data_IF_997887388584
#
_entry.id   IF_997887388584
#
_cell.length_a   1.000
_cell.length_b   1.000
_cell.length_c   1.000
_cell.angle_alpha   90.00
_cell.angle_beta   90.00
_cell.angle_gamma   90.00
#
_symmetry.space_group_name_H-M   'P 1'
#
loop_
_entity.id
_entity.type
_entity.pdbx_description
1 polymer ?
#
# COMPACT_ATOMS: atom_id res chain seq x y z
N UNK A 1 -22.74 9.55 11.79
CA UNK A 1 -22.83 8.41 10.98
C UNK A 1 -21.87 8.81 9.84
N UNK A 2 -20.27 8.27 10.17
CA UNK A 2 -19.49 8.37 8.92
C UNK A 2 -20.35 8.50 7.81
N UNK A 3 -20.72 9.17 6.53
CA UNK A 3 -20.90 8.98 5.52
C UNK A 3 -20.35 7.56 4.74
N UNK A 4 -20.69 6.49 3.92
CA UNK A 4 -20.18 5.67 3.42
C UNK A 4 -18.89 5.84 2.19
N UNK A 5 -18.39 6.95 2.11
CA UNK A 5 -17.73 7.56 1.07
C UNK A 5 -16.98 9.13 1.00
N UNK A 6 -15.65 9.11 1.48
CA UNK A 6 -15.30 10.46 1.01
C UNK A 6 -15.92 11.32 -0.41
N UNK A 7 -15.94 12.37 -0.13
CA UNK A 7 -16.91 13.34 -1.46
C UNK A 7 -15.84 13.83 -1.91
N UNK A 8 -16.05 13.32 -3.64
CA UNK A 8 -15.32 13.43 -4.41
C UNK A 8 -14.65 14.91 -4.90
N UNK A 9 -15.51 15.53 -4.74
CA UNK A 9 -15.06 17.41 -4.86
C UNK A 9 -14.29 17.79 -3.46
N UNK A 10 -13.40 16.83 -2.43
CA UNK A 10 -12.20 16.67 -2.15
C UNK A 10 -10.98 16.68 -3.03
N UNK A 11 -11.29 16.06 -4.40
CA UNK A 11 -10.20 16.18 -5.43
C UNK A 11 -10.57 17.53 -6.69
N UNK A 12 -9.19 17.30 -7.03
CA UNK A 12 -9.56 18.61 -8.63
C UNK A 12 -9.86 18.00 -9.66
N UNK A 13 -11.07 18.74 -10.21
CA UNK A 13 -11.55 18.58 -11.41
C UNK A 13 -10.92 18.01 -12.07
N UNK A 14 -11.95 17.39 -12.92
CA UNK A 14 -11.17 16.85 -14.47
C UNK A 14 -10.76 17.64 -15.41
N UNK A 15 -9.92 17.60 -16.15
CA UNK A 15 -9.34 18.34 -17.28
C UNK A 15 -9.54 17.47 -18.44
N UNK A 16 -10.22 17.79 -19.66
CA UNK A 16 -9.94 17.28 -20.54
C UNK A 16 -8.35 16.38 -21.24
N UNK A 17 -7.71 17.36 -20.76
CA UNK A 17 -6.46 16.80 -21.28
C UNK A 17 -5.53 15.43 -20.67
N UNK A 18 -6.30 15.37 -19.61
CA UNK A 18 -6.16 13.72 -18.98
C UNK A 18 -6.50 12.32 -19.78
N UNK A 19 -6.33 12.53 -21.04
CA UNK A 19 -6.62 11.76 -21.71
C UNK A 19 -5.22 10.73 -22.49
N UNK A 20 -5.05 9.74 -21.99
CA UNK A 20 -4.02 9.28 -22.31
C UNK A 20 -3.86 8.75 -23.78
N UNK A 21 -2.76 8.81 -24.57
CA UNK A 21 -2.26 8.13 -25.80
C UNK A 21 -1.39 8.10 -25.94
N UNK A 22 -0.73 6.99 -26.67
CA UNK A 22 0.45 6.85 -27.03
C UNK A 22 1.14 8.03 -27.57
N UNK A 23 0.74 8.59 -28.85
CA UNK A 23 1.18 10.09 -29.70
C UNK A 23 1.97 10.79 -28.45
N UNK A 24 0.76 10.94 -27.13
CA UNK A 24 1.42 12.19 -26.50
C UNK A 24 2.93 11.62 -25.41
N UNK A 25 2.93 10.32 -25.28
CA UNK A 25 3.68 9.85 -24.48
C UNK A 25 4.82 9.53 -25.49
N UNK A 26 4.99 9.74 -26.77
CA UNK A 26 6.03 9.41 -27.51
C UNK A 26 6.75 10.71 -28.05
N UNK A 27 5.50 11.42 -27.89
CA UNK A 27 6.23 13.17 -28.42
C UNK A 27 6.63 13.90 -26.53
N UNK A 28 6.81 13.22 -25.36
CA UNK A 28 7.41 13.61 -24.32
C UNK A 28 6.26 14.44 -23.65
N UNK A 29 4.87 14.45 -24.16
CA UNK A 29 3.97 14.83 -23.30
C UNK A 29 3.32 14.34 -22.44
N UNK A 30 3.40 14.54 -21.13
CA UNK A 30 2.88 13.69 -20.28
C UNK A 30 1.37 14.05 -20.13
N UNK A 31 0.63 12.70 -19.86
CA UNK A 31 -0.51 13.25 -19.65
C UNK A 31 -0.93 12.87 -18.22
N UNK A 32 -1.20 14.25 -17.79
CA UNK A 32 -1.87 13.76 -16.27
C UNK A 32 -3.02 13.37 -16.13
N UNK A 33 -2.97 12.07 -14.92
CA UNK A 33 -4.06 11.66 -14.91
C UNK A 33 -4.89 11.63 -14.13
N UNK A 34 -5.88 12.77 -13.38
CA UNK A 34 -6.39 13.23 -12.47
C UNK A 34 -7.11 11.80 -11.58
N UNK A 35 -6.48 11.56 -10.28
CA UNK A 35 -7.62 11.12 -9.29
C UNK A 35 -8.79 11.13 -9.10
N UNK A 36 -9.43 12.10 -9.08
CA UNK A 36 -10.97 12.11 -9.02
C UNK A 36 -11.21 11.14 -10.56
N UNK A 37 -10.85 11.66 -11.75
CA UNK A 37 -11.56 10.98 -12.69
C UNK A 37 -11.79 9.30 -12.74
N UNK A 38 -10.39 9.06 -12.27
CA UNK A 38 -9.97 7.75 -11.94
C UNK A 38 -11.18 6.98 -11.02
N UNK A 39 -11.61 7.56 -9.61
CA UNK A 39 -12.32 7.48 -8.82
C UNK A 39 -13.71 7.58 -9.02
N UNK A 40 -14.08 8.86 -9.78
CA UNK A 40 -15.34 8.99 -10.30
C UNK A 40 -16.30 7.99 -11.56
N UNK A 41 -14.94 7.03 -12.34
CA UNK A 41 -15.17 6.07 -13.07
C UNK A 41 -15.92 4.90 -12.78
N UNK A 42 -16.59 4.35 -13.62
CA UNK A 42 -18.05 3.16 -13.36
C UNK A 42 -17.08 1.92 -13.04
N UNK A 43 -15.97 1.96 -13.89
CA UNK A 43 -15.35 0.84 -13.20
C UNK A 43 -14.62 0.59 -11.97
N UNK A 44 -14.32 1.50 -11.08
CA UNK A 44 -14.06 1.61 -9.98
C UNK A 44 -15.62 1.97 -9.07
N UNK A 45 -16.51 2.90 -9.53
CA UNK A 45 -17.64 2.96 -8.37
C UNK A 45 -18.46 1.95 -8.45
N UNK A 46 -18.88 0.84 -9.30
CA UNK A 46 -19.28 -0.21 -9.27
C UNK A 46 -18.53 -1.54 -9.16
N UNK A 47 -17.02 -1.55 -8.64
CA UNK A 47 -16.29 -2.69 -8.21
C UNK A 47 -16.67 -3.16 -7.06
N UNK A 48 -16.85 -4.47 -6.96
CA UNK A 48 -17.37 -5.36 -6.07
C UNK A 48 -15.85 -6.40 -5.70
N UNK A 49 -15.00 -5.41 -5.34
CA UNK A 49 -13.89 -6.30 -5.10
C UNK A 49 -13.67 -5.66 -3.16
N UNK A 50 -12.78 -6.70 -2.57
CA UNK A 50 -12.89 -6.95 -1.72
C UNK A 50 -12.26 -5.36 -0.97
N UNK A 51 -10.51 -4.96 -1.73
CA UNK A 51 -10.06 -4.22 -1.59
C UNK A 51 -9.89 -3.44 -3.20
N UNK A 52 -10.83 -2.45 -3.03
CA UNK A 52 -10.29 -1.89 -4.92
C UNK A 52 -9.50 -0.94 -4.78
N UNK A 53 -8.65 -1.04 -5.55
CA UNK A 53 -7.44 -0.35 -5.89
C UNK A 53 -7.50 0.21 -7.51
N UNK A 54 -7.93 1.94 -7.16
CA UNK A 54 -7.59 1.86 -9.28
C UNK A 54 -6.27 3.16 -9.15
N UNK A 55 -5.59 2.63 -9.84
CA UNK A 55 -3.82 2.95 -9.97
C UNK A 55 -3.66 3.77 -11.39
N UNK A 56 -4.71 4.56 -12.04
CA UNK A 56 -4.74 5.07 -12.92
C UNK A 56 -5.08 4.49 -14.55
N UNK A 57 -4.86 4.94 -15.78
CA UNK A 57 -5.68 4.64 -16.90
C UNK A 57 -4.78 4.06 -17.67
N UNK A 58 -4.90 2.81 -18.77
CA UNK A 58 -4.24 2.06 -19.79
C UNK A 58 -4.34 3.20 -20.90
N UNK A 59 -3.53 2.71 -22.19
CA UNK A 59 -2.94 3.47 -23.27
C UNK A 59 -4.82 3.74 -23.60
N UNK A 60 -6.08 2.23 -23.95
CA UNK A 60 -7.13 2.58 -24.38
C UNK A 60 -7.76 3.53 -23.31
N UNK A 61 -7.20 4.25 -22.15
CA UNK A 61 -8.04 5.22 -21.73
C UNK A 61 -9.58 4.43 -21.26
N UNK A 62 -8.77 3.31 -20.27
CA UNK A 62 -9.52 2.51 -19.00
C UNK A 62 -9.14 2.71 -18.31
N UNK A 63 -9.76 2.47 -17.00
CA UNK A 63 -9.77 2.85 -15.90
C UNK A 63 -8.89 1.41 -15.30
N UNK A 64 -7.84 1.21 -14.83
CA UNK A 64 -7.44 0.01 -14.42
C UNK A 64 -7.25 -0.53 -12.65
N UNK A 65 -8.56 -0.85 -12.35
CA UNK A 65 -8.69 -1.15 -11.18
C UNK A 65 -8.26 -2.58 -10.47
N UNK A 66 -7.45 -3.03 -9.49
CA UNK A 66 -8.01 -4.56 -9.23
C UNK A 66 -7.79 -4.52 -7.57
N UNK A 67 -8.40 -5.87 -7.53
CA UNK A 67 -8.62 -5.78 -5.91
C UNK A 67 -7.28 -6.42 -5.31
N UNK A 68 -6.31 -5.83 -4.05
CA UNK A 68 -5.61 -6.22 -3.14
C UNK A 68 -5.82 -7.19 -2.51
N UNK A 69 -6.88 -7.53 -1.87
CA UNK A 69 -7.23 -8.69 -1.17
C UNK A 69 -7.20 -10.18 -2.33
N UNK A 70 -7.28 -9.88 -3.44
CA UNK A 70 -6.85 -11.05 -4.66
C UNK A 70 -5.75 -10.83 -5.02
N UNK A 71 -4.81 -10.06 -5.08
CA UNK A 71 -3.66 -9.63 -5.22
C UNK A 71 -3.20 -8.84 -4.35
N UNK A 72 -2.41 -9.76 -3.22
CA UNK A 72 -2.40 -9.75 -1.19
C UNK A 72 -1.31 -8.00 -1.25
N UNK A 73 -0.86 -8.70 -2.16
CA UNK A 73 1.00 -7.92 -1.54
C UNK A 73 1.38 -7.19 -2.94
N UNK A 74 1.84 -6.25 -2.58
CA UNK A 74 2.13 -5.07 -3.96
C UNK A 74 3.80 -4.50 -3.83
N UNK A 75 4.65 -4.73 -4.28
CA UNK A 75 5.47 -4.50 -4.66
C UNK A 75 5.62 -2.81 -5.66
N UNK A 76 6.29 -2.19 -5.09
CA UNK A 76 6.59 -0.90 -5.81
C UNK A 76 7.72 -0.46 -5.77
N UNK A 77 8.26 -0.51 -7.44
CA UNK A 77 9.81 -0.17 -7.10
C UNK A 77 10.31 0.54 -8.50
N UNK A 78 11.34 1.72 -8.53
CA UNK A 78 11.72 2.65 -9.36
C UNK A 78 12.85 3.66 -9.19
N UNK A 79 13.22 4.30 -9.79
CA UNK A 79 14.39 5.66 -9.95
C UNK A 79 13.69 6.68 -8.28
N UNK A 80 14.04 7.44 -8.25
CA UNK A 80 13.67 8.85 -7.47
C UNK A 80 13.23 9.53 -8.26
N UNK A 81 11.95 9.99 -7.56
CA UNK A 81 11.26 11.26 -8.77
C UNK A 81 10.51 10.79 -9.74
N UNK A 82 10.71 9.51 -10.10
CA UNK A 82 9.54 8.58 -10.88
C UNK A 82 7.93 8.53 -10.85
N UNK A 83 7.34 8.48 -9.77
CA UNK A 83 5.97 8.23 -9.60
C UNK A 83 6.15 7.21 -8.31
N UNK A 84 6.67 6.99 -7.59
CA UNK A 84 6.73 5.87 -6.52
C UNK A 84 5.65 6.11 -5.61
N UNK A 85 5.32 7.39 -4.84
CA UNK A 85 5.16 8.71 -3.66
C UNK A 85 3.35 8.49 -4.27
N UNK A 86 3.47 8.73 -5.94
CA UNK A 86 2.19 8.94 -6.71
C UNK A 86 1.62 7.52 -6.52
N UNK A 87 2.10 6.87 -7.22
CA UNK A 87 1.38 4.58 -7.00
C UNK A 87 1.22 4.87 -5.75
N UNK A 88 1.97 5.17 -4.47
CA UNK A 88 1.44 4.72 -3.13
C UNK A 88 0.54 5.58 -2.66
N UNK A 89 -0.17 6.94 -3.21
CA UNK A 89 -1.12 7.43 -3.13
C UNK A 89 -2.17 6.74 -3.87
N UNK A 90 -2.32 7.24 -4.63
CA UNK A 90 -3.71 6.62 -5.32
C UNK A 90 -3.62 4.92 -4.84
N UNK A 91 -3.10 4.23 -4.14
CA UNK A 91 -3.67 3.27 -3.59
C UNK A 91 -4.21 3.27 -2.54
N UNK A 92 -3.36 4.14 -1.32
CA UNK A 92 -4.39 4.77 -0.11
C UNK A 92 -5.69 5.58 -0.24
N UNK A 93 -5.57 6.56 -1.69
CA UNK A 93 -6.90 7.68 -1.91
C UNK A 93 -8.26 6.35 -2.10
N UNK A 94 -7.80 5.47 -3.47
CA UNK A 94 -8.52 3.94 -3.45
C UNK A 94 -9.45 3.90 -2.43
N UNK A 95 -8.35 3.26 -1.58
CA UNK A 95 -9.22 2.59 -0.51
C UNK A 95 -9.84 3.43 0.54
N UNK A 96 -9.13 4.82 0.52
CA UNK A 96 -9.82 5.71 1.79
C UNK A 96 -11.30 6.21 0.69
N UNK A 97 -11.32 6.00 -0.31
CA UNK A 97 -12.91 6.36 -0.72
C UNK A 97 -13.92 4.90 -1.08
N UNK A 98 -13.25 3.38 -0.76
CA UNK A 98 -14.02 2.71 -1.26
C UNK A 98 -14.32 1.78 0.42
N UNK A 99 -13.55 2.29 1.47
CA UNK A 99 -14.09 1.29 2.86
C UNK A 99 -14.30 2.30 4.34
N UNK A 100 -14.96 1.89 4.62
CA UNK A 100 -15.16 2.43 5.64
C UNK A 100 -13.91 2.52 7.24
N UNK A 101 -13.83 3.31 8.11
CA UNK A 101 -12.65 2.75 9.03
C UNK A 101 -12.80 1.43 9.95
N UNK A 102 -14.14 0.70 10.06
CA UNK A 102 -14.70 -0.55 10.96
C UNK A 102 -14.13 -1.46 9.63
N UNK A 103 -13.86 -1.53 8.56
CA UNK A 103 -13.09 -2.35 7.49
C UNK A 103 -11.52 -1.89 7.21
N UNK A 104 -11.15 -1.53 7.08
CA UNK A 104 -9.53 -1.03 7.06
C UNK A 104 -8.80 -0.40 8.03
N UNK A 105 -8.07 -0.35 8.46
CA UNK A 105 -6.82 -0.18 9.09
C UNK A 105 -5.46 0.00 8.31
N UNK A 106 -4.61 1.08 8.09
CA UNK A 106 -3.34 1.66 7.49
C UNK A 106 -2.52 1.21 8.47
N UNK A 107 -1.30 0.89 8.64
CA UNK A 107 0.17 0.92 9.44
C UNK A 107 0.60 1.55 7.87
N UNK A 108 1.37 3.18 8.73
CA UNK A 108 2.70 3.44 7.72
C UNK A 108 4.14 3.69 8.23
N UNK A 109 4.93 2.52 7.65
CA UNK A 109 6.55 2.72 8.33
C UNK A 109 7.20 3.56 7.04
N UNK A 110 7.63 4.97 7.11
CA UNK A 110 8.22 6.15 6.83
C UNK A 110 9.45 6.42 7.42
N UNK A 111 10.90 5.79 7.21
CA UNK A 111 11.84 5.61 7.84
C UNK A 111 12.40 7.52 7.47
N UNK A 112 11.88 8.33 6.66
CA UNK A 112 12.82 9.45 5.83
C UNK A 112 11.62 10.57 6.43
N UNK A 113 10.27 10.42 7.07
CA UNK A 113 9.58 10.73 7.57
C UNK A 113 8.57 11.96 6.98
N UNK A 114 8.97 12.08 5.45
CA UNK A 114 8.49 13.11 4.48
C UNK A 114 7.33 12.40 4.05
N UNK A 115 7.09 11.18 3.26
CA UNK A 115 5.66 10.61 2.64
C UNK A 115 4.80 11.07 2.81
N UNK A 116 4.76 10.24 4.47
CA UNK A 116 3.63 10.21 5.12
C UNK A 116 2.89 10.94 6.65
N UNK A 117 3.55 11.87 6.40
CA UNK A 117 3.26 12.84 7.51
C UNK A 117 1.79 13.71 7.71
N UNK A 118 0.77 13.83 6.30
CA UNK A 118 -0.13 13.74 5.93
C UNK A 118 -1.01 13.17 6.77
N UNK A 119 -0.76 11.54 6.46
CA UNK A 119 -1.40 10.72 6.65
C UNK A 119 -1.94 10.56 8.19
N UNK A 120 -1.08 11.05 9.35
CA UNK A 120 -1.22 10.92 10.68
C UNK A 120 -2.50 11.46 11.07
N UNK A 121 -3.26 12.51 10.76
CA UNK A 121 -4.51 12.89 10.63
C UNK A 121 -5.61 11.64 10.51
N UNK A 122 -5.22 10.62 10.07
CA UNK A 122 -6.22 9.33 9.98
C UNK A 122 -6.33 8.75 11.42
N UNK A 123 -4.92 8.99 12.21
CA UNK A 123 -4.76 8.30 13.90
C UNK A 123 -6.37 8.01 14.15
N UNK A 124 -7.12 8.45 14.19
CA UNK A 124 -8.08 8.04 14.89
C UNK A 124 -9.52 7.58 14.36
N UNK A 125 -9.17 7.04 13.34
CA UNK A 125 -9.86 6.25 12.54
C UNK A 125 -9.81 5.15 11.43
N UNK A 126 -8.49 5.44 10.84
CA UNK A 126 -8.24 4.14 9.98
C UNK A 126 -6.43 3.86 10.11
N UNK A 127 -5.53 4.30 11.40
CA UNK A 127 -4.68 3.67 11.41
C UNK A 127 -4.09 2.60 12.91
N UNK A 128 -4.04 1.40 12.70
CA UNK A 128 -3.39 0.60 13.20
C UNK A 128 -1.74 0.84 14.17
N UNK A 129 -1.37 0.91 14.86
CA UNK A 129 -0.50 1.19 15.94
C UNK A 129 -0.41 0.94 16.97
N UNK A 130 0.86 0.58 17.83
CA UNK A 130 1.61 0.11 19.16
C UNK A 130 0.89 1.11 20.08
N UNK A 131 0.51 0.93 21.41
CA UNK A 131 0.03 1.82 21.58
C UNK A 131 1.16 2.87 22.70
N UNK A 132 0.65 4.65 22.54
CA UNK A 132 1.52 5.57 22.91
C UNK A 132 2.36 5.59 22.11
N UNK A 133 2.55 5.15 20.64
CA UNK A 133 3.90 5.15 19.55
C UNK A 133 2.98 6.15 18.68
N UNK A 134 4.19 6.67 18.00
CA UNK A 134 3.95 7.80 16.78
C UNK A 134 3.07 7.33 16.10
N UNK A 135 1.72 7.81 15.28
CA UNK A 135 0.93 7.04 14.26
C UNK A 135 1.84 6.49 12.92
N UNK A 136 3.13 6.97 13.08
CA UNK A 136 4.04 7.41 11.73
C UNK A 136 5.00 6.77 12.28
N UNK A 137 5.40 5.21 11.37
CA UNK A 137 6.35 4.66 12.19
C UNK A 137 7.73 5.01 11.64
N UNK A 138 9.07 5.84 12.18
CA UNK A 138 10.07 6.64 11.54
C UNK A 138 11.15 5.68 11.92
N UNK A 139 11.50 4.58 12.67
CA UNK A 139 12.75 3.91 13.27
C UNK A 139 12.76 3.15 12.77
N UNK A 140 14.28 2.18 12.93
CA UNK A 140 14.34 0.84 12.60
C UNK A 140 13.33 0.03 13.68
N UNK A 141 14.01 0.49 15.15
CA UNK A 141 13.25 -0.43 16.24
C UNK A 141 11.92 -0.42 15.78
N UNK A 142 11.33 1.05 15.93
CA UNK A 142 9.38 0.85 16.05
C UNK A 142 9.13 -0.14 14.77
N UNK A 143 10.29 -0.45 13.63
CA UNK A 143 9.01 -0.95 12.80
C UNK A 143 9.80 -2.10 12.83
N UNK A 144 10.75 -2.72 13.63
CA UNK A 144 10.81 -4.01 13.88
C UNK A 144 9.26 -4.70 14.86
N UNK A 145 8.89 -3.90 16.02
CA UNK A 145 8.66 -4.46 16.71
C UNK A 145 6.75 -4.34 15.94
N UNK A 146 6.80 -2.92 15.54
CA UNK A 146 5.16 -3.02 14.46
C UNK A 146 4.93 -3.90 14.12
N UNK A 147 6.32 -4.55 12.79
CA UNK A 147 5.69 -5.91 12.01
C UNK A 147 5.53 -7.29 13.16
N UNK A 148 6.58 -7.41 14.56
CA UNK A 148 6.45 -8.40 14.97
C UNK A 148 4.78 -8.18 15.69
N UNK A 149 4.10 -7.15 16.50
CA UNK A 149 2.91 -7.02 16.02
C UNK A 149 1.79 -7.57 15.42
N UNK A 150 2.21 -7.44 14.06
CA UNK A 150 1.36 -7.54 13.24
C UNK A 150 1.37 -8.98 12.97
N UNK A 151 2.45 -9.81 13.49
CA UNK A 151 2.39 -10.90 12.86
C UNK A 151 2.41 -12.06 14.21
N UNK A 152 1.79 -11.30 15.36
CA UNK A 152 1.32 -11.96 16.38
C UNK A 152 -0.40 -11.31 16.62
N UNK A 153 -0.63 -10.64 15.92
CA UNK A 153 -2.05 -10.19 15.01
C UNK A 153 -2.49 -10.73 14.24
N UNK A 154 -1.60 -11.74 13.50
CA UNK A 154 -2.11 -12.49 12.16
C UNK A 154 -2.09 -13.35 12.87
N UNK A 155 -1.50 -14.27 13.87
CA UNK A 155 -1.46 -15.66 14.25
C UNK A 155 -2.57 -15.64 15.47
N UNK A 156 -3.04 -14.48 15.90
CA UNK A 156 -3.96 -14.44 16.82
C UNK A 156 -5.35 -14.64 15.99
N UNK A 157 -5.56 -14.31 14.80
CA UNK A 157 -6.66 -14.15 13.94
C UNK A 157 -6.49 -15.83 13.16
N UNK A 158 -5.59 -16.07 13.06
CA UNK A 158 -5.27 -17.46 12.50
C UNK A 158 -5.96 -18.84 14.05
N UNK A 159 -5.99 -18.46 14.86
CA UNK A 159 -6.00 -19.17 16.00
C UNK A 159 -8.20 -19.18 15.99
N UNK A 160 -8.33 -17.54 15.87
CA UNK A 160 -9.57 -17.92 16.00
C UNK A 160 -10.37 -18.61 14.49
N UNK A 161 -9.82 -18.13 13.70
CA UNK A 161 -10.17 -18.96 12.52
C UNK A 161 -10.22 -20.30 12.48
N UNK A 162 -9.12 -21.08 13.20
CA UNK A 162 -9.04 -22.38 13.42
C UNK A 162 -10.38 -22.82 14.66
N UNK A 163 -10.63 -22.32 15.36
CA UNK A 163 -11.38 -22.71 16.35
C UNK A 163 -12.92 -22.74 15.70
N UNK A 164 -13.19 -21.58 15.04
CA UNK A 164 -14.42 -21.47 13.71
C UNK A 164 -14.70 -22.59 12.90
N UNK A 165 -13.50 -23.22 12.50
CA UNK A 165 -13.27 -23.87 11.18
C UNK A 165 -13.61 -23.08 9.60
N UNK A 166 -13.11 -22.22 10.00
CA UNK A 166 -13.27 -20.58 8.60
C UNK A 166 -12.00 -20.61 8.27
N UNK A 167 -12.10 -20.17 6.64
CA UNK A 167 -11.15 -20.46 6.11
C UNK A 167 -10.44 -18.92 5.75
N UNK A 168 -11.35 -17.81 5.89
CA UNK A 168 -10.97 -16.41 5.63
C UNK A 168 -11.35 -15.54 6.62
N UNK A 169 -11.03 -14.10 6.39
CA UNK A 169 -11.81 -12.78 7.10
C UNK A 169 -12.92 -12.67 5.92
N UNK A 170 -13.19 -12.80 5.12
CA UNK A 170 -14.22 -12.81 4.34
C UNK A 170 -15.55 -13.30 5.07
N UNK A 171 -15.14 -14.97 5.16
CA UNK A 171 -15.59 -15.77 5.65
C UNK A 171 -16.03 -15.50 6.94
N UNK A 172 -14.93 -14.64 7.85
CA UNK A 172 -15.21 -14.69 9.37
C UNK A 172 -16.59 -13.82 9.43
N UNK A 173 -16.13 -12.81 8.24
CA UNK A 173 -16.76 -11.42 8.44
C UNK A 173 -18.56 -11.16 8.18
N UNK A 174 -19.07 -12.54 7.82
CA UNK A 174 -20.03 -12.64 7.09
C UNK A 174 -20.49 -13.25 8.35
N UNK A 175 -19.84 -14.22 8.90
CA UNK A 175 -20.61 -14.52 10.26
C UNK A 175 -20.71 -13.61 11.40
N UNK A 176 -19.84 -12.71 11.46
CA UNK A 176 -20.22 -11.53 12.28
C UNK A 176 -21.53 -11.19 12.58
N UNK A 177 -21.84 -10.99 13.78
CA UNK A 177 -23.32 -10.63 13.85
C UNK A 177 -23.85 -9.55 14.16
N UNK A 178 -22.60 -8.86 13.91
CA UNK A 178 -22.25 -7.00 15.04
C UNK A 178 -21.37 -6.79 13.79
N UNK A 179 -21.55 -5.34 13.35
CA UNK A 179 -20.17 -4.58 12.80
C UNK A 179 -18.93 -4.22 13.33
N UNK A 180 -18.93 -3.77 14.67
CA UNK A 180 -17.91 -4.55 16.11
C UNK A 180 -17.24 -5.55 16.32
N UNK A 181 -17.88 -6.74 15.27
CA UNK A 181 -16.77 -8.08 15.44
C UNK A 181 -15.92 -8.38 14.03
N UNK A 182 -16.49 -7.64 13.22
CA UNK A 182 -15.70 -7.62 12.07
C UNK A 182 -14.21 -7.54 12.10
N UNK A 183 -13.50 -7.67 11.49
CA UNK A 183 -12.03 -7.66 11.49
C UNK A 183 -11.74 -6.51 10.39
N UNK A 184 -11.41 -5.99 10.82
CA UNK A 184 -10.58 -4.70 9.27
C UNK A 184 -9.75 -5.64 8.60
N UNK A 185 -9.99 -4.96 7.43
CA UNK A 185 -8.37 -5.20 6.55
C UNK A 185 -7.34 -4.45 7.18
N UNK A 186 -5.77 -5.32 7.99
CA UNK A 186 -5.13 -4.47 7.90
C UNK A 186 -4.04 -4.32 6.53
N UNK A 187 -3.93 -2.89 6.07
CA UNK A 187 -2.68 -2.61 4.71
C UNK A 187 -1.46 -1.57 5.27
N UNK A 188 -0.35 -2.34 5.19
CA UNK A 188 0.89 -2.02 6.20
C UNK A 188 1.61 -1.52 4.47
N UNK A 189 2.06 -0.22 4.92
CA UNK A 189 2.45 0.72 3.69
C UNK A 189 4.34 1.07 3.84
N UNK A 190 5.35 0.31 3.40
CA UNK A 190 6.42 0.67 3.43
C UNK A 190 7.31 1.35 2.24
N UNK A 191 7.56 3.00 2.50
CA UNK A 191 7.91 3.80 2.03
C UNK A 191 9.03 3.40 1.54
N UNK A 192 10.05 2.86 2.39
CA UNK A 192 11.53 2.91 1.80
C UNK A 192 12.04 1.46 2.14
N UNK A 193 11.74 0.32 1.61
CA UNK A 193 12.09 -1.13 2.41
C UNK A 193 13.73 -1.05 2.59
N UNK A 194 14.32 -0.39 1.66
CA UNK A 194 15.85 -0.76 1.65
C UNK A 194 16.37 0.28 2.85
N UNK A 195 16.06 1.59 2.91
CA UNK A 195 16.37 2.11 4.52
C UNK A 195 16.06 1.14 5.86
N UNK A 196 15.34 0.39 5.84
CA UNK A 196 14.82 -0.70 6.81
C UNK A 196 15.92 -2.09 7.17
N UNK A 197 16.63 -2.01 5.82
CA UNK A 197 16.90 -4.11 5.55
C UNK A 197 18.33 -3.65 5.56
N UNK A 198 18.81 -2.82 4.97
CA UNK A 198 20.34 -2.44 4.78
C UNK A 198 20.67 -2.19 5.88
N UNK A 199 21.60 -3.04 6.65
CA UNK A 199 22.20 -2.16 7.93
C UNK A 199 22.96 -0.92 8.12
N UNK A 200 23.15 -0.37 9.25
CA UNK A 200 23.25 1.24 9.24
C UNK A 200 25.04 0.71 10.06
N UNK A 201 26.03 0.66 9.12
CA UNK A 201 27.28 -0.09 9.55
C UNK A 201 27.29 -1.39 9.60
N UNK A 202 28.83 -1.47 10.67
CA UNK A 202 28.92 -2.73 10.43
C UNK A 202 28.10 -3.81 12.17
N UNK A 203 27.69 -2.84 12.94
CA UNK A 203 26.89 -3.19 14.23
C UNK A 203 26.12 -4.26 14.28
N UNK A 204 26.34 -5.28 14.90
CA UNK A 204 25.55 -7.06 15.37
C UNK A 204 24.54 -6.51 15.48
N UNK A 205 23.83 -5.67 16.51
CA UNK A 205 22.12 -4.90 16.85
C UNK A 205 21.60 -4.76 15.59
N UNK A 206 22.51 -3.74 14.52
CA UNK A 206 21.66 -2.99 13.22
C UNK A 206 21.62 -4.33 12.39
N UNK A 207 22.48 -5.12 12.10
CA UNK A 207 22.65 -6.44 11.38
C UNK A 207 20.97 -7.12 11.88
N UNK A 208 20.76 -7.53 13.34
CA UNK A 208 19.60 -8.88 13.79
C UNK A 208 18.27 -7.68 13.54
N UNK A 209 17.98 -6.39 13.66
CA UNK A 209 17.06 -5.96 13.61
C UNK A 209 16.65 -5.76 12.13
N UNK A 210 17.64 -5.85 11.18
CA UNK A 210 17.11 -5.46 9.63
C UNK A 210 16.80 -6.86 9.06
N UNK A 211 17.28 -8.19 9.83
CA UNK A 211 16.74 -9.42 9.75
C UNK A 211 15.33 -9.35 10.45
N UNK A 212 15.06 -9.35 10.72
CA UNK A 212 13.83 -9.49 11.66
C UNK A 212 13.02 -8.73 11.23
N UNK A 213 13.53 -7.79 10.89
CA UNK A 213 12.31 -7.00 9.63
C UNK A 213 11.74 -7.72 8.69
N UNK A 214 13.01 -8.03 7.88
CA UNK A 214 12.78 -8.83 6.58
C UNK A 214 12.29 -10.24 6.90
N UNK A 215 12.42 -10.78 7.70
CA UNK A 215 11.77 -12.17 8.41
C UNK A 215 10.26 -12.23 8.64
N UNK A 216 10.20 -10.66 8.94
CA UNK A 216 8.55 -10.52 9.76
C UNK A 216 7.82 -10.19 8.41
N UNK A 217 8.24 -9.75 7.51
CA UNK A 217 7.85 -9.16 6.17
C UNK A 217 7.47 -10.20 5.28
N UNK A 218 8.82 -11.05 5.37
CA UNK A 218 7.98 -11.73 4.51
C UNK A 218 7.14 -13.08 5.35
N UNK A 219 7.22 -13.15 6.81
CA UNK A 219 6.37 -14.18 7.34
C UNK A 219 4.68 -13.72 6.91
N UNK A 220 4.68 -12.46 7.02
CA UNK A 220 3.00 -11.62 6.80
C UNK A 220 3.29 -11.79 5.45
N UNK A 221 3.58 -11.78 4.51
CA UNK A 221 3.44 -11.31 2.65
C UNK A 221 3.06 -12.78 2.67
N UNK A 222 3.41 -14.36 3.47
CA UNK A 222 3.18 -15.47 3.11
C UNK A 222 2.34 -16.06 3.99
N UNK A 223 0.99 -15.27 4.70
CA UNK A 223 0.55 -16.28 5.45
C UNK A 223 -0.94 -14.77 5.61
N UNK A 224 -0.51 -13.90 5.48
CA UNK A 224 -1.61 -12.34 5.68
C UNK A 224 -2.69 -12.46 5.16
N UNK A 225 -2.54 -12.78 4.00
CA UNK A 225 -3.94 -13.08 3.14
C UNK A 225 -5.03 -13.45 3.37
N UNK A 226 -4.73 -14.77 4.25
CA UNK A 226 -6.13 -15.41 4.47
C UNK A 226 -6.93 -14.37 5.84
N UNK A 227 -6.17 -13.89 6.92
CA UNK A 227 -6.70 -12.93 7.94
C UNK A 227 -7.01 -11.43 7.54
N UNK A 228 -6.62 -11.30 6.20
CA UNK A 228 -6.70 -9.94 5.83
C UNK A 228 -6.05 -9.08 5.89
N UNK A 229 -4.40 -9.20 6.29
CA UNK A 229 -3.51 -8.27 6.20
C UNK A 229 -2.64 -8.53 4.78
N UNK A 230 -2.33 -7.40 4.56
CA UNK A 230 -1.29 -7.23 3.14
C UNK A 230 -0.24 -5.98 3.56
N UNK A 231 0.61 -6.17 2.40
CA UNK A 231 1.65 -5.48 3.08
C UNK A 231 2.02 -4.42 1.10
N UNK A 232 2.36 -3.33 1.55
CA UNK A 232 2.63 -2.71 0.22
C UNK A 232 4.06 -2.43 0.67
N UNK A 233 4.88 -2.70 -0.43
CA UNK A 233 6.51 -3.09 -0.10
C UNK A 233 7.04 -1.92 -1.12
N UNK A 234 7.54 -0.34 -0.67
CA UNK A 234 8.07 0.16 -1.83
C UNK A 234 9.71 0.76 -1.50
N UNK A 235 10.10 0.66 -2.74
CA UNK A 235 12.02 0.76 -3.04
C UNK A 235 12.07 1.85 -4.03
N UNK A 236 13.11 2.66 -3.45
CA UNK A 236 13.84 3.68 -4.95
C UNK A 236 15.31 3.03 -5.28
N UNK A 237 15.67 1.54 -4.48
CA UNK A 237 16.99 1.08 -4.86
C UNK A 237 16.35 -0.52 -5.38
N UNK A 238 16.17 -0.43 -6.82
CA UNK A 238 15.61 -1.74 -6.71
C UNK A 238 16.81 -2.48 -7.12
N UNK A 239 17.83 -2.93 -6.23
CA UNK A 239 18.83 -3.95 -6.70
C UNK A 239 18.25 -5.51 -6.07
N UNK A 240 19.23 -6.87 -6.36
CA UNK A 240 19.12 -7.76 -6.10
C UNK A 240 19.56 -7.95 -4.21
N UNK A 241 20.06 -6.74 -3.78
CA UNK A 241 20.29 -6.87 -2.22
C UNK A 241 19.02 -6.60 -1.77
N UNK A 242 18.36 -5.95 -1.92
CA UNK A 242 16.95 -5.05 -1.60
C UNK A 242 15.65 -6.01 -1.95
N UNK A 243 15.60 -5.91 -3.43
CA UNK A 243 14.60 -7.27 -3.59
C UNK A 243 15.11 -8.39 -4.29
N UNK A 244 15.36 -9.08 -3.14
CA UNK A 244 15.37 -10.83 -2.85
C UNK A 244 14.53 -11.60 -3.93
N UNK A 245 15.30 -13.05 -4.19
CA UNK A 245 14.17 -13.77 -5.00
C UNK A 245 12.91 -13.93 -3.72
N UNK A 246 13.12 -14.30 -2.79
CA UNK A 246 12.33 -14.41 -1.34
C UNK A 246 11.51 -13.60 -1.49
N UNK A 247 11.52 -11.95 -1.47
CA UNK A 247 10.89 -10.80 -1.78
C UNK A 247 10.02 -11.22 -3.08
N UNK A 248 10.88 -11.54 -4.21
CA UNK A 248 10.05 -11.31 -5.56
C UNK A 248 8.99 -13.01 -5.39
N UNK A 249 9.09 -13.69 -4.89
CA UNK A 249 7.90 -14.60 -4.60
C UNK A 249 6.97 -14.57 -3.71
N UNK A 250 7.13 -13.74 -2.54
CA UNK A 250 6.14 -13.43 -2.42
C UNK A 250 4.98 -12.26 -2.75
N UNK A 251 5.95 -11.49 -3.48
CA UNK A 251 5.08 -10.35 -3.81
C UNK A 251 4.90 -10.60 -5.81
N UNK A 252 3.34 -11.13 -5.85
CA UNK A 252 3.23 -11.44 -7.05
C UNK A 252 2.96 -10.02 -7.94
N UNK A 253 2.19 -9.21 -7.76
CA UNK A 253 1.91 -7.83 -8.04
C UNK A 253 3.24 -6.79 -7.60
N UNK A 254 3.70 -6.34 -9.09
CA UNK A 254 4.26 -5.45 -9.30
C UNK A 254 3.97 -4.02 -9.82
N UNK A 255 4.64 -2.67 -9.54
CA UNK A 255 4.65 -1.97 -10.50
C UNK A 255 5.78 -0.82 -10.31
N UNK A 256 6.45 -1.03 -11.19
CA UNK A 256 7.64 -0.55 -11.39
C UNK A 256 7.49 0.88 -12.15
N UNK A 257 7.72 1.45 -11.70
CA UNK A 257 8.11 3.12 -12.31
C UNK A 257 9.32 3.32 -13.13
N UNK A 258 9.68 4.33 -13.62
CA UNK A 258 10.88 4.37 -14.64
C UNK A 258 12.31 4.28 -13.96
N UNK A 259 12.85 2.97 -14.59
CA UNK A 259 14.28 2.72 -13.76
C UNK A 259 15.26 3.35 -14.29
N UNK A 260 16.31 3.26 -14.11
CA UNK A 260 17.61 4.29 -14.46
C UNK A 260 18.21 2.92 -15.40
N UNK A 261 18.45 1.77 -15.50
CA UNK A 261 18.94 0.70 -16.07
C UNK A 261 17.83 -0.60 -16.46
N UNK A 262 18.25 -1.13 -17.42
CA UNK A 262 17.76 -2.23 -17.57
C UNK A 262 17.50 -3.12 -16.64
N UNK A 263 18.91 -3.68 -16.21
CA UNK A 263 19.12 -4.46 -14.79
C UNK A 263 18.49 -4.09 -13.64
N UNK A 264 17.74 -2.88 -12.96
CA UNK A 264 16.56 -2.54 -12.20
C UNK A 264 15.56 -3.05 -12.52
N UNK A 265 15.11 -2.50 -13.78
CA UNK A 265 13.63 -3.56 -14.18
C UNK A 265 13.83 -4.79 -14.36
N UNK A 266 14.86 -5.67 -14.44
CA UNK A 266 14.40 -6.89 -14.40
C UNK A 266 14.49 -7.55 -12.84
N UNK A 267 15.41 -6.54 -12.08
CA UNK A 267 14.99 -6.89 -10.36
C UNK A 267 13.54 -6.94 -10.38
N UNK A 268 12.56 -5.92 -10.94
CA UNK A 268 11.14 -5.40 -10.41
C UNK A 268 11.14 -6.63 -10.84
N UNK A 269 10.99 -6.26 -12.16
CA UNK A 269 9.49 -7.09 -13.49
C UNK A 269 10.20 -8.62 -14.19
N UNK A 270 11.37 -8.98 -13.73
CA UNK A 270 11.87 -10.04 -14.38
C UNK A 270 12.11 -10.29 -15.53
N UNK A 271 11.43 -8.94 -16.43
CA UNK A 271 12.01 -8.31 -17.90
C UNK A 271 12.20 -7.31 -17.94
N UNK A 272 12.85 -6.43 -18.79
CA UNK A 272 13.28 -5.50 -19.59
C UNK A 272 11.86 -4.61 -19.68
N UNK A 273 11.96 -3.34 -19.62
CA UNK A 273 11.42 -2.13 -20.34
C UNK A 273 10.49 -0.97 -19.20
N UNK A 274 10.96 -1.36 -18.20
CA UNK A 274 10.98 0.29 -16.77
C UNK A 274 11.83 1.02 -17.43
N UNK A 275 12.66 1.03 -17.90
CA UNK A 275 14.08 1.59 -18.33
C UNK A 275 13.19 2.67 -19.53
N UNK A 276 12.51 2.18 -20.33
CA UNK A 276 12.16 3.22 -21.31
C UNK A 276 10.49 3.72 -21.16
N UNK A 277 10.21 4.14 -19.94
CA UNK A 277 9.05 4.58 -19.28
C UNK A 277 9.64 6.23 -19.69
N UNK A 278 8.53 6.58 -19.53
CA UNK A 278 9.01 8.33 -19.80
C UNK A 278 9.08 8.56 -18.10
N UNK A 279 8.43 8.53 -17.12
CA UNK A 279 8.29 9.24 -15.64
C UNK A 279 7.49 10.08 -15.80
N UNK A 280 7.01 10.40 -14.83
CA UNK A 280 5.65 11.48 -14.19
C UNK A 280 4.07 10.16 -14.48
N UNK A 281 4.79 9.51 -13.24
CA UNK A 281 3.67 8.32 -13.20
C UNK A 281 2.93 6.88 -14.45
N UNK A 282 4.32 7.02 -15.98
CA UNK A 282 4.39 6.32 -16.43
C UNK A 282 5.01 5.19 -15.85
N UNK A 283 4.13 4.08 -15.69
CA UNK A 283 4.46 2.88 -14.78
C UNK A 283 4.12 1.33 -15.96
N UNK A 284 4.80 0.32 -15.51
CA UNK A 284 4.28 -1.08 -16.12
C UNK A 284 3.79 -1.85 -14.75
N UNK A 285 2.88 -2.44 -14.86
CA UNK A 285 1.69 -2.95 -13.42
C UNK A 285 1.89 -4.26 -14.24
N UNK A 286 2.65 -4.97 -13.19
CA UNK A 286 2.52 -6.87 -13.94
C UNK A 286 1.54 -7.47 -12.83
N UNK A 287 1.00 -8.43 -12.51
CA UNK A 287 -0.02 -9.14 -12.19
C UNK A 287 0.44 -10.66 -12.58
N UNK A 288 1.06 -11.41 -11.91
CA UNK A 288 1.67 -13.05 -12.02
C UNK A 288 2.45 -12.86 -13.18
N UNK A 289 2.12 -12.97 -14.39
CA UNK A 289 2.17 -13.82 -15.60
C UNK A 289 2.17 -12.06 -16.85
N UNK A 290 0.89 -11.76 -16.26
CA UNK A 290 0.60 -10.51 -16.59
C UNK A 290 1.05 -9.24 -17.00
N UNK A 291 1.45 -8.31 -18.01
CA UNK A 291 1.69 -6.77 -17.57
C UNK A 291 1.59 -5.94 -18.65
N UNK A 292 0.83 -5.04 -17.79
CA UNK A 292 -0.02 -3.91 -18.35
C UNK A 292 0.87 -2.20 -18.58
N UNK A 293 1.12 -1.51 -19.45
CA UNK A 293 1.56 -0.09 -19.09
C UNK A 293 0.59 0.58 -18.61
N UNK A 294 0.71 1.45 -17.90
CA UNK A 294 -0.26 2.48 -17.36
C UNK A 294 0.15 3.69 -17.36
N UNK A 295 -0.83 4.98 -17.38
CA UNK A 295 -0.64 6.13 -16.79
C UNK A 295 -1.01 6.33 -15.51
N UNK A 296 -0.04 6.36 -14.77
CA UNK A 296 -0.60 6.05 -12.96
C UNK A 296 -1.40 8.09 -12.48
N UNK A 297 -2.57 7.61 -12.03
CA UNK A 297 -3.44 8.79 -11.40
C UNK A 297 -2.67 9.62 -10.43
N UNK A 298 -2.12 10.87 -10.75
CA UNK A 298 -2.02 12.05 -10.01
C UNK A 298 -3.08 12.24 -8.95
N UNK A 299 -2.99 12.52 -7.50
CA UNK A 299 -3.41 13.08 -6.67
C UNK A 299 -2.20 13.86 -5.98
N UNK A 300 -2.74 15.47 -5.55
CA UNK A 300 -1.75 16.71 -5.27
C UNK A 300 -1.32 16.43 -3.45
N UNK A 301 -0.57 17.37 -2.82
CA UNK A 301 -0.42 16.58 -2.09
C UNK A 301 -1.11 17.93 -0.61
N UNK A 302 -2.04 18.77 -1.52
CA UNK A 302 -3.30 19.46 -1.86
C UNK A 302 -4.37 19.13 -1.23
N UNK A 303 -4.16 18.11 -1.97
CA UNK A 303 -5.75 17.32 -2.51
C UNK A 303 -5.57 15.92 -0.98
N UNK A 304 -4.54 15.41 -1.06
CA UNK A 304 -4.27 14.98 0.49
C UNK A 304 -4.94 15.03 1.59
N UNK A 305 -4.02 16.84 2.36
CA UNK A 305 -4.41 17.51 2.97
C UNK A 305 -5.76 17.77 2.90
N UNK A 306 -6.61 18.05 2.15
CA UNK A 306 -7.89 17.83 2.73
C UNK A 306 -8.43 16.55 2.69
N UNK A 307 -8.77 15.79 2.13
CA UNK A 307 -8.38 14.77 2.11
C UNK A 307 -8.82 14.06 3.94
N UNK A 308 -7.51 14.10 4.39
CA UNK A 308 -6.75 13.30 5.56
C UNK A 308 -7.84 14.50 6.78
N UNK A 309 -7.96 15.80 6.67
CA UNK A 309 -8.33 16.85 6.80
C UNK A 309 -9.85 16.75 7.20
N UNK A 310 -11.04 16.33 5.94
CA UNK A 310 -12.08 15.82 6.17
C UNK A 310 -11.87 14.60 6.64
N UNK A 311 -11.10 13.81 6.59
CA UNK A 311 -11.38 12.40 7.55
C UNK A 311 -11.56 12.53 8.94
N UNK A 312 -10.22 13.42 9.61
CA UNK A 312 -10.28 13.60 10.90
C UNK A 312 -10.95 14.83 11.59
N UNK A 313 -11.81 15.70 10.75
CA UNK A 313 -13.24 16.29 11.01
C UNK A 313 -14.82 15.71 11.10
N UNK A 314 -14.26 14.12 10.88
CA UNK A 314 -15.70 13.80 10.94
C UNK A 314 -15.95 13.42 12.55
N UNK A 315 -17.15 13.56 12.50
CA UNK A 315 -18.02 13.51 14.41
C UNK A 315 -17.97 12.34 15.08
N UNK A 316 -17.58 10.96 14.12
CA UNK A 316 -17.96 9.49 14.53
C UNK A 316 -17.06 9.32 15.74
N UNK A 317 -17.09 8.29 16.54
CA UNK A 317 -16.37 7.92 17.92
C UNK A 317 -15.20 7.17 16.96
N UNK A 318 -14.02 8.08 17.63
CA UNK A 318 -12.60 7.39 16.98
C UNK A 318 -12.41 5.98 17.98
N UNK A 319 -11.77 5.52 16.77
CA UNK A 319 -11.46 3.93 17.15
C UNK A 319 -10.26 3.66 17.35
N UNK A 320 -9.32 4.24 17.33
CA UNK A 320 -7.97 3.98 16.94
C UNK A 320 -7.89 2.12 17.35
N UNK A 321 -6.95 1.30 16.37
CA UNK A 321 -6.71 0.34 16.35
C UNK A 321 -5.64 0.24 16.98
N UNK A 322 -5.36 -0.24 17.89
CA UNK A 322 -4.26 -0.90 18.92
C UNK A 322 -3.75 -2.11 18.67
N UNK A 323 -2.77 -2.48 17.65
CA UNK A 323 -2.06 -3.77 17.81
C UNK A 323 -1.50 -4.32 19.19
N UNK A 324 -1.24 -5.24 19.39
CA UNK A 324 -0.67 -5.83 20.49
C UNK A 324 0.56 -5.80 20.78
N UNK A 325 0.92 -6.11 22.09
CA UNK A 325 2.17 -5.44 22.32
C UNK A 325 2.67 -7.09 22.01
N UNK A 326 4.39 -6.58 21.14
CA UNK A 326 4.85 -8.05 20.90
C UNK A 326 5.51 -8.45 22.40
N UNK A 327 5.61 -9.67 22.24
CA UNK A 327 5.60 -10.19 23.66
C UNK A 327 7.91 -10.11 24.17
N UNK A 328 8.28 -9.42 24.91
CA UNK A 328 9.47 -8.48 25.26
C UNK A 328 10.68 -9.60 25.01
N UNK A 329 10.41 -10.78 25.03
CA UNK A 329 11.26 -11.89 25.33
C UNK A 329 12.00 -11.99 24.05
N UNK A 330 13.43 -12.29 24.16
CA UNK A 330 14.20 -12.71 22.89
C UNK A 330 13.83 -14.13 22.81
N UNK A 331 13.24 -14.62 21.33
CA UNK A 331 13.13 -15.73 20.97
C UNK A 331 14.32 -17.04 21.29
N UNK A 332 14.66 -17.35 21.79
CA UNK A 332 15.71 -18.14 22.04
C UNK A 332 16.36 -18.99 20.62
#
# INVERSE_FOLDING_TARGET
>A
MLTTSCPLDLLDEYIPEDKVSEDKIANGRRAVVRMRSVLGDDAFRNCKAELPVAIGRTFGNKVKVFDLAKAPHLLIAGATKQGKTVAINAVVASLLYSKHPSELKFVFLDPKGCEFSAYSRLGGHYLATLSGENPIVQTKDQAGKTLEALCEEMEARYSHLSVGSISNIVEYNKQASTPQERWPYIVTIIDEYADLTIPAGREEESRYISREITESIIRLAQKGRAVGIHIILATQRPSKKVITDSIKATFPTRIAVRTMTRTDSRVILDSPGAENLAGGGDMIFKIDTETERIQGSYISPEEINRLTTYVESQSCKKTPYTLPEPDSAPKA
#
